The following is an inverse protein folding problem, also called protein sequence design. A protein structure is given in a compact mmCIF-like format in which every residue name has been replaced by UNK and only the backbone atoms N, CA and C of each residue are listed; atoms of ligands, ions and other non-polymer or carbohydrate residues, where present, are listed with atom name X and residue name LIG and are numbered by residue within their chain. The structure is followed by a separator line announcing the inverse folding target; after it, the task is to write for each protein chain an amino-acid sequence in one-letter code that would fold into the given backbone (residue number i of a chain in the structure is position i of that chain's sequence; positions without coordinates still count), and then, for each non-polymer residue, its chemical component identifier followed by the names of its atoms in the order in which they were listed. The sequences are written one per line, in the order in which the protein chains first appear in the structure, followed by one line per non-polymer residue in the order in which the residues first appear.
data_IF_496142270892
#
_entry.id   IF_496142270892
#
_cell.length_a   1.000
_cell.length_b   1.000
_cell.length_c   1.000
_cell.angle_alpha   90.00
_cell.angle_beta   90.00
_cell.angle_gamma   90.00
#
_symmetry.space_group_name_H-M   'P 1'
#
loop_
_entity.id
_entity.type
_entity.pdbx_description
1 polymer ?
#
# COMPACT_ATOMS: atom_id res chain seq x y z
N UNK A 1 40.53 -11.68 -35.01
CA UNK A 1 40.41 -11.57 -33.63
C UNK A 1 40.18 -10.62 -32.84
N UNK A 2 40.85 -8.94 -33.35
CA UNK A 2 40.49 -8.32 -32.55
C UNK A 2 39.72 -7.23 -33.07
N UNK A 3 39.16 -7.66 -34.40
CA UNK A 3 37.99 -6.87 -34.81
C UNK A 3 36.64 -7.21 -34.30
N UNK A 4 36.78 -8.41 -34.23
CA UNK A 4 35.49 -9.47 -33.83
C UNK A 4 35.12 -9.39 -32.52
N UNK A 5 36.04 -9.11 -31.41
CA UNK A 5 35.65 -8.90 -30.25
C UNK A 5 35.25 -7.32 -30.28
N UNK A 6 36.12 -6.11 -30.87
CA UNK A 6 35.54 -5.06 -30.75
C UNK A 6 33.86 -4.77 -31.37
N UNK A 7 33.49 -5.35 -32.77
CA UNK A 7 32.06 -5.80 -32.91
C UNK A 7 31.00 -6.58 -32.14
N UNK A 8 31.74 -7.49 -31.11
CA UNK A 8 30.86 -8.05 -30.33
C UNK A 8 30.58 -6.95 -28.77
N UNK A 9 31.47 -6.29 -28.46
CA UNK A 9 31.12 -5.11 -27.55
C UNK A 9 30.75 -4.04 -27.91
N UNK A 10 30.62 -3.85 -29.22
CA UNK A 10 29.44 -2.56 -29.97
C UNK A 10 28.36 -3.41 -29.79
N UNK A 11 27.88 -4.73 -30.11
CA UNK A 11 26.54 -5.24 -30.17
C UNK A 11 25.99 -5.62 -29.04
N UNK A 12 27.30 -5.80 -27.86
CA UNK A 12 26.82 -5.60 -26.08
C UNK A 12 26.29 -4.29 -25.80
N UNK A 13 26.57 -3.38 -26.31
CA UNK A 13 26.52 -2.05 -25.51
C UNK A 13 25.27 -1.81 -26.82
N UNK A 14 24.89 -1.89 -27.95
CA UNK A 14 23.56 -1.58 -28.22
C UNK A 14 22.20 -2.55 -27.62
N UNK A 15 22.59 -3.71 -27.24
CA UNK A 15 21.71 -4.49 -26.44
C UNK A 15 21.46 -4.08 -25.33
N UNK A 16 22.27 -3.52 -24.76
CA UNK A 16 21.96 -3.43 -23.35
C UNK A 16 21.39 -1.91 -23.23
N UNK A 17 21.50 -0.58 -24.51
CA UNK A 17 20.68 0.02 -24.62
C UNK A 17 19.20 0.00 -24.87
N UNK A 18 19.27 -0.88 -25.93
CA UNK A 18 17.65 -1.27 -25.93
C UNK A 18 17.12 -2.11 -24.76
N UNK A 19 17.97 -2.95 -24.11
CA UNK A 19 17.48 -2.84 -22.64
C UNK A 19 16.86 -2.03 -21.90
N UNK A 20 17.77 -0.92 -21.66
CA UNK A 20 17.56 0.15 -20.92
C UNK A 20 15.89 1.22 -21.68
N UNK A 21 15.63 0.96 -23.07
CA UNK A 21 14.99 1.84 -23.77
C UNK A 21 13.99 0.90 -23.43
N UNK A 22 13.51 -0.38 -23.34
CA UNK A 22 12.27 -0.96 -22.72
C UNK A 22 12.13 -0.79 -21.66
N UNK A 23 13.06 -1.12 -20.56
CA UNK A 23 13.10 -1.08 -19.65
C UNK A 23 11.85 0.43 -18.92
N UNK A 24 12.99 1.65 -19.39
CA UNK A 24 11.71 2.87 -19.47
C UNK A 24 10.59 2.64 -20.52
N UNK A 25 10.65 2.25 -21.09
CA UNK A 25 8.92 2.07 -21.45
C UNK A 25 8.11 1.36 -20.69
N UNK A 26 8.85 0.53 -20.50
CA UNK A 26 7.41 -0.74 -19.02
C UNK A 26 7.37 0.48 -18.21
N UNK A 27 8.82 0.98 -17.73
CA UNK A 27 8.24 1.65 -16.43
C UNK A 27 7.17 3.26 -16.83
N UNK A 28 7.61 3.58 -18.07
CA UNK A 28 6.34 4.86 -18.38
C UNK A 28 5.06 4.03 -19.09
N UNK A 29 5.08 3.10 -19.47
CA UNK A 29 3.47 2.37 -19.47
C UNK A 29 2.78 2.16 -18.17
N UNK A 30 3.35 1.65 -17.25
CA UNK A 30 3.48 1.73 -15.63
C UNK A 30 2.51 3.20 -15.04
N UNK A 31 3.72 3.89 -15.15
CA UNK A 31 3.22 5.03 -14.37
C UNK A 31 1.61 5.57 -15.42
N UNK A 32 1.48 5.03 -16.61
CA UNK A 32 0.66 5.79 -17.64
C UNK A 32 -0.71 5.27 -17.01
N UNK A 33 -0.84 3.85 -16.81
CA UNK A 33 -1.80 3.12 -16.46
C UNK A 33 -2.36 3.90 -15.29
N UNK A 34 -1.65 4.26 -14.37
CA UNK A 34 -1.62 4.84 -12.83
C UNK A 34 -2.41 6.16 -13.04
N UNK A 35 -2.37 7.22 -13.90
CA UNK A 35 -2.82 7.89 -14.59
C UNK A 35 -4.38 8.21 -14.89
N UNK A 36 -4.42 7.06 -15.39
CA UNK A 36 -6.18 7.02 -16.03
C UNK A 36 -6.98 6.97 -14.56
N UNK A 37 -6.42 6.38 -13.43
CA UNK A 37 -7.45 6.24 -12.65
C UNK A 37 -7.53 7.42 -11.13
N UNK A 38 -7.50 8.39 -12.30
CA UNK A 38 -7.85 9.90 -11.66
C UNK A 38 -8.77 9.60 -10.93
N UNK A 39 -9.90 8.67 -10.25
CA UNK A 39 -10.71 8.44 -9.67
C UNK A 39 -10.60 8.36 -8.40
N UNK A 40 -9.97 8.19 -7.71
CA UNK A 40 -9.22 7.70 -6.80
C UNK A 40 -8.78 9.09 -5.81
N UNK A 41 -9.43 9.49 -5.85
CA UNK A 41 -9.50 11.00 -4.79
C UNK A 41 -8.50 11.07 -3.64
N UNK A 42 -7.83 11.68 -3.42
CA UNK A 42 -6.97 11.39 -2.27
C UNK A 42 -7.55 11.59 -0.76
N UNK A 43 -9.21 11.47 -0.56
CA UNK A 43 -9.87 11.45 0.05
C UNK A 43 -10.90 9.50 0.15
N UNK A 44 -11.06 9.74 -1.01
CA UNK A 44 -11.97 8.15 -0.66
C UNK A 44 -11.00 6.97 0.18
N UNK A 45 -12.14 6.62 1.02
CA UNK A 45 -11.82 5.71 2.10
C UNK A 45 -12.93 4.74 1.59
N UNK A 46 -12.96 3.91 0.90
CA UNK A 46 -14.10 3.33 0.30
C UNK A 46 -14.29 2.02 1.49
N UNK A 47 -13.58 1.75 2.60
CA UNK A 47 -13.76 0.84 3.33
C UNK A 47 -14.12 1.42 4.61
N UNK A 48 -14.08 2.26 5.17
CA UNK A 48 -14.51 3.19 6.39
C UNK A 48 -15.84 3.38 5.79
N UNK A 49 -16.21 4.34 4.64
CA UNK A 49 -17.38 4.57 4.17
C UNK A 49 -18.36 3.74 3.81
N UNK A 50 -18.14 2.36 3.44
CA UNK A 50 -18.78 1.31 3.26
C UNK A 50 -19.24 0.84 4.76
N UNK A 51 -18.15 0.79 5.58
CA UNK A 51 -18.87 0.51 7.69
C UNK A 51 -19.94 1.69 7.81
N UNK A 52 -19.30 2.73 7.05
CA UNK A 52 -20.45 3.95 8.15
C UNK A 52 -21.51 3.97 7.24
N UNK A 53 -21.68 3.29 5.80
CA UNK A 53 -23.38 3.50 5.36
C UNK A 53 -23.92 2.53 6.19
N UNK A 54 -23.50 1.16 6.55
CA UNK A 54 -23.97 0.21 7.14
C UNK A 54 -24.39 0.67 8.41
N UNK A 55 -24.00 1.89 9.18
CA UNK A 55 -24.70 2.45 10.18
C UNK A 55 -23.57 2.34 11.49
N UNK A 56 -23.80 2.82 12.89
CA UNK A 56 -22.62 3.18 13.33
C UNK A 56 -22.03 1.68 14.24
N UNK A 57 -22.97 1.06 14.49
CA UNK A 57 -22.47 -0.28 15.03
C UNK A 57 -21.41 -0.92 14.49
N UNK A 58 -21.83 -1.46 13.23
CA UNK A 58 -20.39 -2.10 12.64
C UNK A 58 -19.21 -1.44 12.98
N UNK A 59 -18.99 -0.17 12.73
CA UNK A 59 -17.50 0.83 12.89
C UNK A 59 -17.48 0.55 14.52
N UNK A 60 -18.20 0.93 15.73
CA UNK A 60 -17.91 0.65 17.22
C UNK A 60 -17.68 -0.52 17.49
N UNK A 61 -18.67 -1.89 16.57
CA UNK A 61 -18.17 -3.20 16.40
C UNK A 61 -16.70 -4.03 16.48
N UNK A 62 -16.39 -3.05 15.34
CA UNK A 62 -15.07 -3.04 15.28
C UNK A 62 -13.76 -2.71 15.43
N UNK A 63 -13.65 -1.65 16.33
CA UNK A 63 -12.69 -0.63 16.48
C UNK A 63 -13.26 -0.24 18.13
N UNK A 64 -14.18 -0.45 18.90
CA UNK A 64 -14.78 0.34 19.96
C UNK A 64 -15.07 1.58 20.05
N UNK A 65 -14.50 2.21 19.06
CA UNK A 65 -14.35 3.75 18.73
C UNK A 65 -15.29 4.59 18.11
N UNK A 66 -16.31 5.26 18.31
CA UNK A 66 -17.31 6.56 17.24
C UNK A 66 -16.73 6.83 16.20
N UNK A 67 -17.02 6.79 15.02
CA UNK A 67 -16.44 7.85 13.97
C UNK A 67 -15.75 8.87 14.85
N UNK A 68 -16.31 9.71 15.55
CA UNK A 68 -15.77 10.95 15.53
C UNK A 68 -14.18 10.90 16.61
N UNK A 69 -14.49 9.85 17.63
CA UNK A 69 -13.22 9.17 17.78
C UNK A 69 -12.02 9.34 17.11
N UNK A 70 -12.30 8.11 16.15
CA UNK A 70 -11.75 7.72 15.64
C UNK A 70 -11.08 8.72 14.39
N UNK A 71 -11.97 9.85 13.87
CA UNK A 71 -11.39 10.73 13.31
C UNK A 71 -10.25 11.70 14.27
N UNK A 72 -10.49 11.80 15.54
CA UNK A 72 -9.46 12.52 16.25
C UNK A 72 -8.18 12.27 16.97
N UNK A 73 -8.68 10.19 16.37
CA UNK A 73 -7.30 9.62 16.70
C UNK A 73 -6.17 9.71 15.43
N UNK A 74 -7.17 9.46 14.28
CA UNK A 74 -6.60 9.56 12.87
C UNK A 74 -5.91 11.28 12.58
N UNK A 75 -6.12 12.17 13.41
CA UNK A 75 -5.70 13.73 13.47
C UNK A 75 -4.42 13.64 13.90
N UNK A 76 -4.46 13.25 14.77
CA UNK A 76 -3.05 13.06 15.39
C UNK A 76 -1.93 12.19 14.98
N UNK A 77 -2.03 11.79 13.85
CA UNK A 77 -0.97 10.56 13.09
C UNK A 77 -1.35 10.82 11.74
N UNK A 78 -2.24 11.61 11.16
CA UNK A 78 -2.42 12.04 9.71
C UNK A 78 -1.19 12.28 9.35
N UNK A 79 -0.71 13.46 9.37
CA UNK A 79 0.34 13.75 8.53
C UNK A 79 1.87 12.65 8.73
N UNK A 80 2.53 12.25 9.37
CA UNK A 80 2.70 11.14 9.71
C UNK A 80 2.83 9.67 8.79
N UNK A 81 1.18 9.56 9.06
CA UNK A 81 0.69 8.42 8.50
C UNK A 81 0.51 8.55 6.81
N UNK A 82 0.36 9.51 6.14
CA UNK A 82 0.00 9.88 4.99
C UNK A 82 1.66 10.35 4.54
N UNK A 83 2.86 10.97 4.96
CA UNK A 83 4.05 11.05 4.51
C UNK A 83 4.59 9.45 4.60
N UNK A 84 4.73 8.71 5.28
CA UNK A 84 5.10 7.39 5.37
C UNK A 84 4.16 6.12 4.17
N UNK A 85 3.24 6.42 4.51
CA UNK A 85 2.28 5.82 3.67
C UNK A 85 2.51 6.07 1.57
N UNK A 86 2.54 6.74 1.53
CA UNK A 86 2.84 7.21 0.37
C UNK A 86 4.67 7.50 -0.17
N UNK A 87 5.10 7.49 0.86
CA UNK A 87 6.77 7.41 0.79
C UNK A 87 7.61 6.17 0.15
N UNK A 88 8.25 5.96 -0.87
CA UNK A 88 8.59 4.64 -1.56
C UNK A 88 8.02 3.95 -1.96
N UNK A 89 6.67 4.07 -2.47
CA UNK A 89 5.80 2.80 -3.37
C UNK A 89 5.95 3.72 -5.29
N UNK A 90 6.27 2.72 -5.97
CA UNK A 90 6.07 3.24 -7.05
C UNK A 90 4.55 3.00 -7.80
N UNK A 91 3.59 2.15 -6.87
CA UNK A 91 2.50 1.61 -7.00
C UNK A 91 1.41 2.47 -6.11
N UNK A 92 0.49 3.04 -6.41
CA UNK A 92 -0.77 3.91 -5.99
C UNK A 92 -1.16 2.71 -5.18
N UNK A 93 -1.64 2.34 -4.19
CA UNK A 93 -2.19 1.24 -3.21
C UNK A 93 -4.12 1.76 -3.67
N UNK A 94 -4.55 0.66 -3.87
CA UNK A 94 -6.39 0.88 -3.58
C UNK A 94 -6.82 0.74 -2.32
N UNK A 95 -5.78 1.02 -1.15
CA UNK A 95 -6.37 1.47 0.27
C UNK A 95 -5.44 2.81 0.73
N UNK A 96 -6.73 3.80 0.88
CA UNK A 96 -6.02 5.26 1.87
C UNK A 96 -5.16 4.45 2.80
N UNK A 97 -4.13 5.60 3.55
CA UNK A 97 -3.62 5.62 5.02
C UNK A 97 -4.44 5.19 5.85
N UNK A 98 -5.69 5.85 6.12
CA UNK A 98 -6.86 6.59 6.66
C UNK A 98 -7.68 4.78 7.06
N UNK A 99 -7.62 4.25 5.54
CA UNK A 99 -8.74 2.65 5.68
C UNK A 99 -7.52 1.94 6.25
N UNK A 100 -6.43 2.30 5.65
CA UNK A 100 -5.06 0.97 6.40
C UNK A 100 -4.63 1.58 8.02
N UNK A 101 -5.10 2.28 8.34
CA UNK A 101 -5.55 2.66 9.44
C UNK A 101 -6.08 1.78 10.49
N UNK A 102 -7.41 2.28 10.01
CA UNK A 102 -8.82 1.61 10.45
C UNK A 102 -8.60 0.40 10.64
N UNK A 103 -7.99 -0.40 9.38
CA UNK A 103 -8.07 -1.78 9.53
C UNK A 103 -6.60 -2.59 10.92
N UNK A 104 -5.72 -1.29 10.78
CA UNK A 104 -4.95 -1.61 11.39
C UNK A 104 -5.38 -1.71 13.32
N UNK A 105 -6.50 -0.85 13.50
CA UNK A 105 -7.38 -0.77 15.11
C UNK A 105 -8.17 -1.93 14.53
N UNK A 106 -8.63 -2.45 14.14
CA UNK A 106 -9.36 -3.22 13.58
C UNK A 106 -9.04 -5.09 14.52
N UNK A 107 -7.52 -4.85 13.58
CA UNK A 107 -6.61 -6.34 13.71
C UNK A 107 -6.43 -5.65 15.30
N UNK A 108 -5.66 -5.06 15.79
CA UNK A 108 -5.00 -5.34 16.96
C UNK A 108 -6.21 -5.10 18.32
N UNK A 109 -7.86 -4.97 17.88
CA UNK A 109 -9.21 -5.31 18.75
C UNK A 109 -8.91 -6.32 18.65
N UNK A 110 -9.06 -7.30 18.10
CA UNK A 110 -8.98 -8.94 17.38
C UNK A 110 -8.11 -9.53 17.96
N UNK A 111 -6.25 -8.78 18.10
CA UNK A 111 -5.15 -9.68 18.17
C UNK A 111 -5.16 -10.24 19.62
N UNK A 112 -6.14 -10.17 20.87
CA UNK A 112 -6.52 -11.36 21.72
C UNK A 112 -6.66 -12.53 21.44
N UNK A 113 -5.97 -13.28 20.08
CA UNK A 113 -5.54 -14.56 19.38
C UNK A 113 -4.17 -14.82 19.73
N UNK A 114 -2.91 -13.31 19.70
CA UNK A 114 -1.85 -13.80 19.27
C UNK A 114 -1.14 -14.80 20.83
N UNK A 115 -1.53 -14.46 21.75
CA UNK A 115 -1.63 -15.30 23.30
C UNK A 115 -1.71 -16.75 23.48
N UNK A 116 -2.98 -16.91 22.32
CA UNK A 116 -3.30 -18.04 22.09
C UNK A 116 -2.40 -18.88 21.54
N UNK A 117 -1.85 -18.72 20.54
CA UNK A 117 -0.92 -19.04 19.62
C UNK A 117 0.64 -19.56 20.39
N UNK A 118 1.30 -18.66 21.49
CA UNK A 118 2.23 -18.82 22.46
C UNK A 118 2.30 -19.95 23.33
N UNK A 119 0.94 -19.76 24.03
CA UNK A 119 0.80 -20.92 25.57
C UNK A 119 0.64 -22.23 24.55
N UNK A 120 1.02 -23.08 23.35
CA UNK A 120 1.10 -23.82 22.71
C UNK A 120 2.06 -25.14 22.99
N UNK A 121 2.98 -24.75 23.90
CA UNK A 121 4.05 -26.10 24.02
C UNK A 121 4.66 -25.80 26.18
N UNK A 122 3.13 -26.27 26.60
CA UNK A 122 3.47 -26.91 28.03
C UNK A 122 2.31 -27.51 28.09
N UNK A 123 2.39 -28.32 27.57
CA UNK A 123 2.19 -29.62 28.55
C UNK A 123 1.72 -31.08 27.25
N UNK A 124 3.21 -31.78 26.93
CA UNK A 124 2.48 -33.14 27.04
C UNK A 124 3.95 -33.87 27.14
#
# INVERSE_FOLDING_TARGET
MARDVLTSIADASNKEADNHRRASLLYEGVLQENEDDETFGDFDTPYIDSYASQGTQPFITMTNLNLSEFNRLWSLCECEANAAWYEGRCRKNRVSAKDAFFMLLTLLKHYNTWDKHAAGTSNI
#
